data_IF_917908453989
#
_entry.id   IF_917908453989
#
_cell.length_a   1.000
_cell.length_b   1.000
_cell.length_c   1.000
_cell.angle_alpha   90.00
_cell.angle_beta   90.00
_cell.angle_gamma   90.00
#
_symmetry.space_group_name_H-M   'P 1'
#
loop_
_entity.id
_entity.type
_entity.pdbx_description
1 polymer ?
#
# COMPACT_ATOMS: atom_id res chain seq x y z
N UNK A 1 7.73 10.58 -14.07
CA UNK A 1 7.24 9.74 -12.76
C UNK A 1 5.71 9.22 -12.86
N UNK A 2 5.01 9.54 -13.66
CA UNK A 2 3.83 9.79 -13.42
C UNK A 2 3.06 8.12 -13.83
N UNK A 3 3.72 7.00 -14.01
CA UNK A 3 3.55 5.57 -13.79
C UNK A 3 3.53 4.95 -12.02
N UNK A 4 4.75 5.94 -11.39
CA UNK A 4 3.85 5.68 -10.11
C UNK A 4 3.39 6.13 -9.50
N UNK A 5 3.03 7.05 -9.81
CA UNK A 5 1.88 8.19 -8.94
C UNK A 5 0.46 7.49 -9.39
N UNK A 6 0.00 6.99 -10.83
CA UNK A 6 -1.30 5.95 -10.86
C UNK A 6 -0.84 4.68 -10.77
N UNK A 7 -0.36 4.29 -10.14
CA UNK A 7 0.23 2.93 -9.26
C UNK A 7 -0.42 3.03 -8.15
N UNK A 8 0.78 3.69 -7.02
CA UNK A 8 0.44 4.62 -6.20
C UNK A 8 -1.26 4.98 -5.44
N UNK A 9 -1.83 5.73 -6.50
CA UNK A 9 -3.39 6.03 -6.82
C UNK A 9 -3.92 4.47 -6.64
N UNK A 10 -3.83 3.32 -7.45
CA UNK A 10 -4.34 2.35 -7.55
C UNK A 10 -4.30 1.55 -6.32
N UNK A 11 -2.90 1.15 -5.91
CA UNK A 11 -2.70 0.75 -4.79
C UNK A 11 -3.75 1.04 -3.83
N UNK A 12 -3.67 2.29 -3.28
CA UNK A 12 -4.26 2.82 -2.33
C UNK A 12 -6.20 2.43 -2.59
N UNK A 13 -6.78 2.69 -3.81
CA UNK A 13 -8.12 2.41 -4.20
C UNK A 13 -8.38 0.87 -3.53
N UNK A 14 -7.24 0.08 -4.36
CA UNK A 14 -7.43 -1.76 -3.98
C UNK A 14 -7.24 -2.23 -2.66
N UNK A 15 -6.96 -1.30 -1.78
CA UNK A 15 -6.17 -1.36 -0.29
C UNK A 15 -7.58 -0.92 0.64
N UNK A 16 -8.47 0.42 -0.48
CA UNK A 16 -8.86 1.24 0.29
C UNK A 16 -8.04 2.16 1.77
N UNK A 17 -7.06 2.10 1.64
CA UNK A 17 -6.42 2.83 2.04
C UNK A 17 -5.10 3.97 1.86
N UNK A 18 -5.03 4.75 2.41
CA UNK A 18 -3.84 6.11 1.70
C UNK A 18 -2.80 5.71 1.93
N UNK A 19 -2.65 4.79 3.23
CA UNK A 19 -0.86 5.04 3.26
C UNK A 19 -0.20 3.92 2.23
N UNK A 20 -0.82 3.16 1.84
CA UNK A 20 -0.29 2.37 0.48
C UNK A 20 -0.07 3.83 -0.33
N UNK A 21 -0.92 4.60 -0.79
CA UNK A 21 0.02 5.61 -1.84
C UNK A 21 0.81 5.98 -1.60
N UNK A 22 1.31 6.63 0.24
CA UNK A 22 2.21 7.30 0.65
C UNK A 22 3.17 6.68 0.69
N UNK A 23 3.08 5.31 0.65
CA UNK A 23 4.42 3.97 0.71
C UNK A 23 4.73 3.50 -1.12
N UNK A 24 3.66 3.61 -1.68
CA UNK A 24 4.54 3.48 -3.20
C UNK A 24 5.08 4.81 -3.85
N UNK A 25 4.75 5.85 -3.57
CA UNK A 25 5.41 6.96 -3.77
C UNK A 25 6.59 7.32 -3.06
N UNK A 26 6.64 6.81 -2.05
CA UNK A 26 7.81 6.96 -1.03
C UNK A 26 8.93 5.75 -1.90
N UNK A 27 8.65 4.51 -1.95
CA UNK A 27 9.70 3.44 -2.87
C UNK A 27 9.71 4.15 -4.05
N UNK A 28 9.22 4.75 -4.67
CA UNK A 28 9.39 4.95 -6.07
C UNK A 28 10.35 6.33 -6.13
N UNK A 29 10.16 7.16 -5.23
CA UNK A 29 11.30 8.82 -4.94
C UNK A 29 12.67 8.46 -4.38
N UNK A 30 12.65 7.45 -2.97
CA UNK A 30 13.88 7.04 -2.23
C UNK A 30 14.75 6.09 -2.95
N UNK A 31 14.36 5.33 -3.73
CA UNK A 31 15.09 4.32 -3.80
C UNK A 31 15.48 3.50 -2.91
N UNK A 32 14.94 2.95 -1.94
CA UNK A 32 14.91 2.37 -0.78
C UNK A 32 15.12 0.82 -1.17
N UNK A 33 15.65 -0.43 -0.25
CA UNK A 33 15.11 -1.57 -0.57
C UNK A 33 13.34 -1.70 -0.23
N UNK A 34 12.84 -2.94 -0.70
CA UNK A 34 11.82 -3.78 -0.07
C UNK A 34 11.64 -3.54 1.44
N UNK A 35 12.76 -4.47 1.94
CA UNK A 35 12.44 -4.90 3.28
C UNK A 35 13.03 -3.00 4.27
N UNK A 36 13.59 -2.35 3.62
CA UNK A 36 14.36 -1.23 4.44
C UNK A 36 13.30 -0.22 4.16
N UNK A 37 11.79 -0.12 3.08
CA UNK A 37 10.53 0.12 3.40
C UNK A 37 9.92 -0.55 4.57
N UNK A 38 9.18 -2.02 4.18
CA UNK A 38 8.35 -2.20 5.16
C UNK A 38 9.07 -2.45 6.96
N UNK A 39 10.60 -2.33 7.50
CA UNK A 39 11.12 -1.76 8.24
C UNK A 39 11.32 -0.44 8.67
N UNK A 40 10.92 0.42 8.09
CA UNK A 40 10.62 1.59 8.11
C UNK A 40 10.25 2.25 9.87
N UNK A 41 11.05 2.10 10.70
CA UNK A 41 9.98 2.94 11.84
C UNK A 41 9.86 4.46 11.89
N UNK A 42 9.39 4.52 12.81
CA UNK A 42 8.71 6.70 13.01
C UNK A 42 9.87 7.10 13.59
N UNK A 43 10.66 7.06 14.32
CA UNK A 43 11.55 7.53 14.72
C UNK A 43 12.80 8.18 13.59
N UNK A 44 13.06 7.08 12.77
CA UNK A 44 13.53 7.49 11.61
C UNK A 44 13.12 8.40 10.21
N UNK A 45 11.94 8.91 10.26
CA UNK A 45 11.04 9.70 9.40
C UNK A 45 11.15 10.96 10.39
N UNK A 46 11.97 12.08 9.22
CA UNK A 46 12.22 13.89 10.36
C UNK A 46 12.04 14.50 8.65
N UNK A 47 11.69 15.74 9.27
CA UNK A 47 11.78 16.72 7.82
C UNK A 47 12.89 16.83 7.21
N UNK A 48 12.63 16.34 6.01
CA UNK A 48 13.63 16.54 4.92
C UNK A 48 14.76 15.34 4.87
N UNK A 49 14.62 14.18 5.90
CA UNK A 49 15.14 13.22 5.84
C UNK A 49 14.56 11.81 6.27
N UNK A 50 14.94 10.73 5.51
CA UNK A 50 14.83 9.36 6.16
C UNK A 50 15.82 8.41 6.42
N UNK A 51 16.09 8.55 7.78
CA UNK A 51 17.21 7.19 8.12
C UNK A 51 16.98 5.94 7.92
N UNK A 52 17.82 5.24 6.91
CA UNK A 52 17.54 4.00 6.74
C UNK A 52 18.24 2.64 7.93
N UNK A 53 18.14 2.57 9.01
CA UNK A 53 18.68 1.77 10.09
C UNK A 53 18.02 0.55 9.86
N UNK A 54 17.01 0.07 9.47
CA UNK A 54 16.37 -1.04 9.70
C UNK A 54 16.17 -1.78 8.45
N UNK A 55 16.40 -3.48 7.98
CA UNK A 55 14.92 -3.86 7.33
C UNK A 55 14.38 -4.94 8.08
N UNK A 56 13.47 -5.11 7.46
CA UNK A 56 12.77 -6.29 7.66
C UNK A 56 12.88 -7.35 7.24
N UNK A 57 13.13 -8.02 7.06
CA UNK A 57 13.54 -9.30 6.22
C UNK A 57 12.30 -10.76 6.70
N UNK A 58 11.65 -10.81 5.16
CA UNK A 58 10.73 -12.23 5.70
C UNK A 58 11.61 -13.77 5.75
N UNK A 59 11.33 -14.24 6.58
CA UNK A 59 12.25 -15.93 6.59
C UNK A 59 11.21 -16.90 5.98
N UNK A 60 11.73 -17.79 5.58
CA UNK A 60 10.70 -19.34 4.89
C UNK A 60 9.39 -19.83 5.97
N UNK A 61 9.32 -19.34 7.38
CA UNK A 61 8.84 -19.39 8.04
C UNK A 61 7.55 -18.30 8.02
N UNK A 62 7.36 -17.37 7.64
CA UNK A 62 6.90 -16.18 7.41
C UNK A 62 7.01 -15.54 8.58
N UNK A 63 8.39 -15.10 9.13
CA UNK A 63 8.65 -14.21 10.79
C UNK A 63 8.90 -13.71 9.85
N UNK A 64 8.70 -12.47 10.17
CA UNK A 64 9.82 -11.36 9.94
C UNK A 64 10.93 -11.08 11.18
N UNK A 65 12.36 -10.57 10.49
CA UNK A 65 13.37 -10.79 11.15
C UNK A 65 13.76 -8.85 10.97
N UNK A 66 14.33 -8.18 11.93
CA UNK A 66 14.50 -7.32 11.92
C UNK A 66 16.09 -7.49 12.04
N UNK A 67 16.84 -6.77 10.82
CA UNK A 67 18.25 -6.93 10.90
C UNK A 67 18.52 -5.63 9.97
N UNK A 68 19.97 -5.05 10.09
CA UNK A 68 20.74 -4.16 9.76
C UNK A 68 20.04 -4.91 8.59
N UNK A 69 20.38 -3.09 7.65
CA UNK A 69 20.19 -2.86 6.09
C UNK A 69 21.41 -3.78 5.65
N UNK A 70 21.07 -4.27 4.09
CA UNK A 70 21.92 -5.55 3.41
C UNK A 70 23.40 -4.44 3.54
N UNK A 71 24.25 -5.15 3.51
CA UNK A 71 26.05 -5.16 3.10
C UNK A 71 26.24 -4.18 3.97
N UNK A 72 25.91 -3.38 5.32
CA UNK A 72 25.65 -2.26 6.73
C UNK A 72 25.71 -1.27 5.47
N UNK A 73 24.72 -1.33 4.73
CA UNK A 73 24.50 0.08 4.00
C UNK A 73 23.64 1.05 4.62
N UNK A 74 24.21 1.42 5.93
CA UNK A 74 23.39 2.03 6.72
C UNK A 74 23.37 4.06 6.05
N UNK A 75 22.38 4.65 6.10
CA UNK A 75 22.84 6.01 5.08
C UNK A 75 21.52 7.05 5.84
N UNK A 76 21.36 8.06 5.11
CA UNK A 76 20.19 9.72 5.14
C UNK A 76 20.04 8.93 3.60
N UNK A 77 18.68 9.59 3.85
CA UNK A 77 18.23 9.71 2.13
C UNK A 77 17.59 11.26 2.35
N UNK A 78 17.95 12.38 2.03
CA UNK A 78 17.02 13.06 1.85
C UNK A 78 15.27 13.56 1.23
N UNK A 79 14.75 13.50 1.35
CA UNK A 79 13.68 14.04 0.80
C UNK A 79 12.82 14.98 0.41
N UNK A 80 12.78 15.85 -0.74
CA UNK A 80 12.17 17.10 -0.99
C UNK A 80 11.05 17.11 -0.33
N UNK A 81 10.66 18.46 0.15
CA UNK A 81 9.28 18.89 1.44
C UNK A 81 8.27 18.43 0.84
N UNK A 82 7.67 18.26 -0.02
CA UNK A 82 6.37 18.02 -0.53
C UNK A 82 6.25 16.20 -0.02
N UNK A 83 7.64 15.53 -0.03
CA UNK A 83 7.80 14.02 0.25
C UNK A 83 7.41 14.20 1.93
N UNK A 84 8.54 14.75 1.92
CA UNK A 84 8.22 15.02 3.71
C UNK A 84 6.97 15.41 4.09
N UNK A 85 6.13 16.38 3.88
CA UNK A 85 5.06 16.55 4.29
C UNK A 85 3.88 15.38 4.04
N UNK A 86 4.14 14.97 3.23
CA UNK A 86 3.32 13.32 2.81
C UNK A 86 3.47 12.23 4.04
N UNK A 87 4.87 12.13 3.95
CA UNK A 87 5.07 11.18 4.88
C UNK A 87 4.51 11.47 6.62
N UNK A 88 4.77 12.78 7.27
CA UNK A 88 4.54 13.55 8.35
C UNK A 88 2.84 13.64 8.17
N UNK A 89 2.23 14.44 7.38
CA UNK A 89 0.75 14.26 7.43
C UNK A 89 0.23 12.64 8.20
N UNK A 90 0.77 11.75 6.84
CA UNK A 90 0.48 10.05 6.77
C UNK A 90 0.68 9.80 8.54
N UNK A 91 1.65 10.29 8.87
CA UNK A 91 2.15 9.66 10.20
C UNK A 91 1.13 10.32 11.56
N UNK A 92 0.60 11.51 11.25
CA UNK A 92 -0.21 12.31 12.06
C UNK A 92 -1.33 11.83 12.08
N UNK A 93 -1.83 11.10 10.89
CA UNK A 93 -3.02 9.95 10.78
C UNK A 93 -2.92 9.10 11.12
N UNK A 94 -2.04 7.81 11.54
CA UNK A 94 -1.70 6.80 11.69
C UNK A 94 -2.38 6.40 12.98
N UNK A 95 -2.90 5.37 12.81
CA UNK A 95 -3.78 4.70 14.24
C UNK A 95 -2.97 3.55 14.67
N UNK A 96 -2.25 2.76 13.88
CA UNK A 96 -1.40 1.63 14.28
C UNK A 96 -0.14 2.43 15.68
N UNK A 97 0.04 1.69 16.57
CA UNK A 97 0.97 1.79 17.77
C UNK A 97 1.33 0.11 17.63
N UNK A 98 2.76 0.26 18.11
CA UNK A 98 3.95 -0.55 18.40
C UNK A 98 2.77 -2.00 18.18
N UNK A 99 4.08 -2.48 17.55
CA UNK A 99 3.67 -3.93 16.25
C UNK A 99 3.24 -5.03 17.79
N UNK A 100 2.98 -6.24 17.83
CA UNK A 100 3.26 -7.19 18.66
C UNK A 100 4.19 -7.71 18.55
N UNK A 101 4.65 -8.25 16.97
CA UNK A 101 5.77 -8.94 16.99
C UNK A 101 7.24 -8.43 17.07
N UNK A 102 7.57 -7.16 17.25
CA UNK A 102 9.08 -6.31 17.74
C UNK A 102 8.77 -5.45 19.05
N UNK A 103 7.36 -4.72 19.43
CA UNK A 103 7.13 -4.19 20.07
C UNK A 103 7.72 -2.15 19.64
N UNK A 104 7.92 -2.13 18.10
CA UNK A 104 7.91 -0.79 17.86
C UNK A 104 7.15 -0.32 16.63
N UNK A 105 7.24 0.92 16.58
CA UNK A 105 6.52 1.72 15.57
C UNK A 105 6.60 2.29 13.78
N UNK A 106 6.01 1.19 13.54
CA UNK A 106 6.91 1.37 12.01
C UNK A 106 5.85 2.18 11.34
N UNK A 107 6.17 2.84 10.13
CA UNK A 107 5.72 4.12 9.34
C UNK A 107 4.27 3.52 8.45
N UNK A 108 4.32 1.85 7.99
CA UNK A 108 3.37 1.80 7.33
C UNK A 108 3.35 0.24 7.86
N UNK A 109 1.83 -0.13 7.51
CA UNK A 109 1.19 -1.77 7.97
C UNK A 109 0.25 -2.35 6.99
N UNK A 110 0.61 -4.05 7.27
CA UNK A 110 0.68 -4.51 6.17
C UNK A 110 -1.46 -4.60 6.16
N UNK A 111 -1.87 -4.80 4.60
CA UNK A 111 -2.82 -4.70 4.10
C UNK A 111 -3.80 -5.49 5.13
N UNK A 112 -3.37 -7.36 5.06
CA UNK A 112 -4.31 -7.94 5.79
C UNK A 112 -3.30 -9.02 6.90
N UNK A 113 -4.04 -9.35 7.49
CA UNK A 113 -3.25 -10.36 8.45
C UNK A 113 -3.68 -11.79 7.33
N UNK A 114 -2.69 -12.66 7.91
CA UNK A 114 -2.70 -14.03 7.25
C UNK A 114 -3.87 -14.95 7.71
N UNK A 115 -4.51 -15.84 7.05
CA UNK A 115 -5.71 -16.91 7.29
C UNK A 115 -5.06 -17.34 8.25
N UNK A 116 -4.34 -17.65 8.82
CA UNK A 116 -3.77 -17.94 9.90
C UNK A 116 -3.85 -17.79 11.77
N UNK A 117 -4.34 -16.72 11.50
CA UNK A 117 -5.00 -15.99 12.80
C UNK A 117 -5.77 -15.29 12.76
N UNK A 118 -6.52 -15.56 11.82
CA UNK A 118 -8.22 -15.56 11.58
C UNK A 118 -8.77 -16.56 12.12
N UNK A 119 -7.88 -17.41 12.92
CA UNK A 119 -8.81 -18.30 13.75
C UNK A 119 -9.26 -17.90 15.03
N UNK A 120 -9.22 -16.38 15.47
CA UNK A 120 -10.00 -15.37 16.42
C UNK A 120 -11.14 -15.29 16.26
N UNK A 121 -12.26 -15.98 17.05
CA UNK A 121 -13.55 -15.47 18.10
C UNK A 121 -13.96 -14.51 17.24
N UNK A 122 -14.34 -15.36 16.08
CA UNK A 122 -16.29 -14.08 15.88
C UNK A 122 -17.00 -14.85 15.36
N UNK A 123 -18.61 -14.76 15.79
CA UNK A 123 -19.60 -15.68 15.29
C UNK A 123 -19.92 -15.82 13.60
N UNK A 124 -19.75 -16.75 13.41
CA UNK A 124 -19.95 -16.63 11.72
C UNK A 124 -21.47 -16.91 11.25
N UNK A 125 -22.05 -16.56 10.26
CA UNK A 125 -22.95 -16.51 9.45
C UNK A 125 -23.60 -17.63 9.62
N UNK A 126 -22.76 -19.04 9.85
CA UNK A 126 -23.48 -20.38 10.18
C UNK A 126 -23.78 -20.66 11.60
N UNK A 127 -23.61 -19.83 12.82
CA UNK A 127 -23.83 -19.81 13.68
C UNK A 127 -24.52 -18.91 14.04
N UNK A 128 -25.22 -17.93 13.62
CA UNK A 128 -26.53 -16.98 13.58
C UNK A 128 -26.96 -17.88 13.05
N UNK A 129 -27.25 -18.50 11.93
CA UNK A 129 -28.06 -19.29 11.31
C UNK A 129 -28.33 -20.72 12.13
N UNK A 130 -27.85 -21.32 12.70
CA UNK A 130 -27.50 -22.34 13.38
C UNK A 130 -28.72 -21.78 14.93
N UNK A 131 -28.38 -20.67 15.16
CA UNK A 131 -29.10 -20.34 16.86
C UNK A 131 -30.40 -19.81 16.00
N UNK A 132 -30.74 -19.30 15.22
CA UNK A 132 -31.97 -18.70 14.81
C UNK A 132 -32.43 -19.75 13.59
N UNK A 133 -32.09 -21.27 14.36
CA UNK A 133 -32.61 -22.57 13.57
C UNK A 133 -32.89 -21.80 12.21
N UNK A 134 -32.44 -21.36 10.96
CA UNK A 134 -32.57 -21.19 9.74
C UNK A 134 -31.62 -21.55 9.11
N UNK A 135 -31.40 -21.14 7.69
CA UNK A 135 -30.40 -21.39 6.82
C UNK A 135 -29.61 -20.04 6.43
N UNK A 136 -28.41 -20.54 6.45
CA UNK A 136 -27.73 -19.22 5.82
C UNK A 136 -28.20 -18.63 4.72
N UNK A 137 -28.74 -18.78 3.97
CA UNK A 137 -29.21 -17.94 3.07
C UNK A 137 -29.96 -17.29 3.69
N UNK A 138 -31.51 -17.49 4.43
CA UNK A 138 -32.27 -16.80 5.01
C UNK A 138 -32.07 -15.64 6.23
N UNK A 139 -30.64 -16.44 6.69
CA UNK A 139 -30.02 -15.02 7.40
C UNK A 139 -29.39 -14.18 6.27
N UNK A 140 -28.85 -14.19 4.97
CA UNK A 140 -28.78 -13.31 3.86
C UNK A 140 -30.09 -12.82 3.45
N UNK A 141 -30.83 -13.52 3.42
CA UNK A 141 -32.36 -12.70 3.01
C UNK A 141 -32.55 -11.65 4.27
N UNK A 142 -32.39 -12.01 5.49
CA UNK A 142 -32.74 -10.94 6.71
C UNK A 142 -32.05 -9.65 6.79
N UNK A 143 -30.89 -9.50 6.73
CA UNK A 143 -30.02 -8.95 6.44
C UNK A 143 -29.88 -7.80 4.96
N UNK A 144 -30.53 -8.63 4.10
CA UNK A 144 -30.40 -7.76 2.46
C UNK A 144 -31.70 -7.51 1.83
N UNK A 145 -32.67 -7.83 2.11
CA UNK A 145 -34.00 -7.79 1.88
C UNK A 145 -34.99 -8.27 3.07
N UNK A 146 -34.90 -7.60 4.03
CA UNK A 146 -35.45 -7.77 5.32
C UNK A 146 -37.12 -7.83 5.33
N UNK A 147 -37.99 -7.30 4.42
CA UNK A 147 -39.14 -7.14 3.54
C UNK A 147 -39.73 -8.53 3.06
N UNK A 148 -38.59 -9.19 2.32
CA UNK A 148 -38.88 -10.39 2.01
C UNK A 148 -39.06 -11.56 2.56
N UNK A 149 -38.93 -11.58 3.67
CA UNK A 149 -38.97 -12.42 4.85
C UNK A 149 -39.72 -12.21 5.94
N UNK A 150 -40.57 -13.00 6.43
CA UNK A 150 -40.97 -12.84 7.59
C UNK A 150 -41.43 -12.79 8.80
N UNK A 151 -41.67 -11.44 9.77
CA UNK A 151 -41.76 -10.97 10.66
C UNK A 151 -41.05 -11.65 11.69
N UNK A 152 -42.07 -13.08 11.99
CA UNK A 152 -41.18 -14.09 13.34
C UNK A 152 -39.65 -14.41 12.80
N UNK A 153 -39.57 -14.67 11.63
CA UNK A 153 -38.18 -15.22 11.32
C UNK A 153 -37.55 -14.07 11.15
N UNK A 154 -37.23 -12.49 10.81
CA UNK A 154 -36.64 -11.51 10.89
C UNK A 154 -36.15 -11.48 12.47
N UNK A 155 -37.36 -11.27 13.54
CA UNK A 155 -36.74 -11.19 14.70
C UNK A 155 -35.97 -12.01 15.62
N UNK A 156 -36.37 -13.11 15.12
CA UNK A 156 -35.31 -14.50 15.29
C UNK A 156 -33.88 -14.41 14.77
N UNK A 157 -33.82 -14.14 13.85
CA UNK A 157 -32.13 -13.87 13.40
C UNK A 157 -31.47 -12.40 13.89
N UNK A 158 -32.68 -11.66 13.83
CA UNK A 158 -32.24 -10.69 15.21
C UNK A 158 -31.58 -10.72 16.20
N UNK A 159 -32.70 -11.13 17.10
CA UNK A 159 -32.16 -11.71 18.51
C UNK A 159 -30.72 -12.77 18.07
N UNK A 160 -30.74 -13.44 17.60
CA UNK A 160 -29.39 -14.65 17.14
C UNK A 160 -28.48 -13.69 17.06
N UNK A 161 -28.17 -12.43 16.24
CA UNK A 161 -27.31 -12.02 15.66
C UNK A 161 -27.03 -10.90 16.70
N UNK A 162 -27.84 -10.63 17.73
CA UNK A 162 -27.52 -9.69 19.02
C UNK A 162 -26.90 -10.60 20.02
N UNK A 163 -27.24 -11.70 20.13
CA UNK A 163 -26.75 -13.02 21.93
C UNK A 163 -25.40 -13.26 20.89
N UNK A 164 -25.06 -13.46 19.48
CA UNK A 164 -23.61 -13.95 19.01
C UNK A 164 -22.76 -12.67 18.74
N UNK A 165 -23.28 -11.31 18.94
CA UNK A 165 -22.65 -10.66 18.84
C UNK A 165 -22.04 -10.35 17.43
N UNK A 166 -22.63 -10.79 16.21
CA UNK A 166 -22.81 -10.95 14.93
C UNK A 166 -23.00 -9.62 14.16
N UNK A 167 -21.15 -8.68 13.65
CA UNK A 167 -21.41 -8.12 12.97
C UNK A 167 -21.05 -8.68 11.49
N UNK A 168 -22.14 -7.72 10.42
CA UNK A 168 -21.84 -8.25 9.04
C UNK A 168 -20.66 -7.79 8.44
N UNK A 169 -19.71 -8.41 7.97
CA UNK A 169 -18.81 -8.18 7.61
C UNK A 169 -16.92 -9.02 8.35
N UNK A 170 -17.24 -9.08 9.65
CA UNK A 170 -16.50 -9.05 10.60
C UNK A 170 -16.21 -7.97 11.02
N UNK A 171 -15.81 -7.71 12.46
CA UNK A 171 -14.51 -6.53 12.69
C UNK A 171 -13.66 -6.35 11.25
N UNK A 172 -13.55 -4.94 10.79
CA UNK A 172 -12.42 -4.75 9.75
C UNK A 172 -11.06 -5.65 10.57
N UNK A 173 -11.02 -6.52 9.63
CA UNK A 173 -10.06 -7.55 9.40
C UNK A 173 -9.00 -6.55 10.06
N UNK A 174 -8.42 -6.74 11.47
CA UNK A 174 -7.30 -6.20 11.54
C UNK A 174 -6.23 -5.98 11.15
N UNK A 175 -5.84 -4.57 10.76
CA UNK A 175 -4.03 -4.96 9.45
C UNK A 175 -3.24 -5.59 10.15
N UNK A 176 -2.77 -6.50 9.17
CA UNK A 176 -1.28 -6.99 10.16
C UNK A 176 -0.26 -5.99 10.27
N UNK A 177 0.29 -6.21 11.21
CA UNK A 177 1.96 -5.57 10.99
C UNK A 177 2.46 -4.73 10.28
N UNK A 178 2.62 -5.91 9.70
CA UNK A 178 3.96 -5.51 8.10
C UNK A 178 2.75 -6.03 7.27
N UNK A 179 3.83 -5.47 5.91
CA UNK A 179 3.36 -6.33 4.71
C UNK A 179 3.99 -7.66 4.37
N UNK A 180 3.49 -8.70 3.85
CA UNK A 180 3.98 -9.91 3.54
C UNK A 180 4.74 -9.49 1.76
N UNK A 181 5.63 -9.92 1.54
CA UNK A 181 6.33 -9.88 0.40
C UNK A 181 5.80 -10.29 -0.54
N UNK A 182 5.12 -11.13 -0.47
CA UNK A 182 4.19 -11.98 -1.68
C UNK A 182 2.50 -11.50 -1.52
N UNK A 183 2.38 -11.25 -0.25
CA UNK A 183 0.98 -10.29 -0.38
C UNK A 183 0.75 -9.46 -0.95
N UNK A 184 2.01 -8.19 -0.55
CA UNK A 184 1.77 -7.06 -1.22
C UNK A 184 1.95 -6.95 -2.74
N UNK A 185 3.30 -7.49 -3.49
CA UNK A 185 3.48 -7.85 -4.28
C UNK A 185 2.34 -8.50 -5.28
N UNK A 186 2.43 -9.80 -5.07
CA UNK A 186 0.93 -10.47 -6.11
C UNK A 186 -0.56 -9.52 -6.09
N UNK A 187 -0.68 -9.40 -4.58
CA UNK A 187 -2.20 -9.00 -4.52
C UNK A 187 -2.77 -7.79 -4.24
N UNK A 188 -1.66 -6.74 -4.51
CA UNK A 188 -1.99 -5.71 -4.60
C UNK A 188 -1.08 -4.57 -5.43
N UNK A 189 -0.27 -4.59 -5.68
CA UNK A 189 0.74 -3.91 -6.61
C UNK A 189 0.81 -4.19 -8.27
N UNK A 190 0.75 -5.51 -8.16
CA UNK A 190 0.98 -6.01 -10.05
C UNK A 190 -1.03 -5.81 -10.36
N UNK A 191 -2.04 -6.10 -9.21
CA UNK A 191 -3.00 -5.60 -9.50
C UNK A 191 -2.91 -4.00 -10.13
N UNK A 192 -2.58 -3.07 -9.20
CA UNK A 192 -2.28 -1.82 -9.44
C UNK A 192 -1.50 -1.19 -10.81
N UNK A 193 -0.48 -1.86 -10.92
CA UNK A 193 0.62 -1.91 -12.18
C UNK A 193 -0.06 -2.27 -13.56
N UNK A 194 -1.09 -3.39 -13.34
CA UNK A 194 -1.06 -4.02 -14.75
C UNK A 194 -2.87 -3.95 -14.88
N UNK A 195 -3.67 -3.34 -14.09
CA UNK A 195 -5.14 -3.52 -13.52
C UNK A 195 -5.62 -5.09 -13.71
N UNK A 196 -4.87 -6.02 -13.49
CA UNK A 196 -5.25 -7.26 -13.73
C UNK A 196 -4.92 -8.31 -12.17
N UNK A 197 -5.67 -9.33 -11.83
CA UNK A 197 -5.26 -9.93 -10.57
C UNK A 197 -4.49 -11.29 -10.70
N UNK A 198 -3.40 -11.98 -11.09
CA UNK A 198 -2.60 -13.04 -11.51
C UNK A 198 -3.85 -14.08 -11.02
N UNK A 199 -3.26 -15.48 -11.45
CA UNK A 199 -4.20 -16.52 -11.80
C UNK A 199 -4.00 -16.79 -10.05
N UNK A 200 -5.20 -17.66 -9.63
CA UNK A 200 -5.01 -18.20 -8.38
C UNK A 200 -6.25 -19.76 -8.45
N UNK A 201 -5.41 -20.62 -8.43
CA UNK A 201 -6.36 -22.04 -8.75
C UNK A 201 -7.48 -22.17 -7.43
N UNK A 202 -8.84 -22.15 -8.31
CA UNK A 202 -9.09 -22.91 -9.50
C UNK A 202 -9.60 -21.37 -10.53
N UNK A 203 -9.01 -20.15 -9.93
CA UNK A 203 -9.25 -19.08 -10.72
C UNK A 203 -8.05 -18.58 -11.31
N UNK A 204 -8.50 -18.03 -13.00
CA UNK A 204 -7.79 -17.98 -13.47
C UNK A 204 -7.63 -16.28 -13.57
N UNK A 205 -6.59 -16.03 -14.50
CA UNK A 205 -5.98 -14.32 -14.38
C UNK A 205 -7.38 -13.72 -15.07
N UNK A 206 -7.55 -12.47 -14.01
CA UNK A 206 -9.06 -11.59 -14.51
C UNK A 206 -8.50 -10.48 -13.90
N UNK A 207 -9.30 -9.44 -14.98
CA UNK A 207 -9.07 -7.91 -14.85
C UNK A 207 -9.49 -7.56 -13.43
N UNK A 208 -9.25 -6.36 -12.89
CA UNK A 208 -9.86 -5.82 -11.79
C UNK A 208 -11.10 -5.13 -12.16
N UNK A 209 -11.76 -5.50 -11.63
CA UNK A 209 -13.84 -4.94 -11.94
C UNK A 209 -13.41 -3.44 -10.82
N UNK A 210 -14.02 -2.70 -11.95
CA UNK A 210 -14.01 -1.03 -11.52
C UNK A 210 -15.49 -0.71 -11.44
N UNK A 211 -15.92 0.37 -10.58
CA UNK A 211 -16.93 1.32 -11.81
C UNK A 211 -15.91 2.33 -11.71
N UNK A 212 -16.22 2.86 -12.95
CA UNK A 212 -15.20 3.68 -14.32
C UNK A 212 -15.30 4.96 -13.60
N UNK A 213 -16.87 5.37 -12.46
CA UNK A 213 -17.11 6.69 -11.99
C UNK A 213 -17.02 6.69 -10.68
N UNK A 214 -16.29 7.45 -9.47
CA UNK A 214 -15.13 8.53 -10.35
C UNK A 214 -14.15 8.03 -11.07
N UNK A 215 -13.34 9.01 -12.05
CA UNK A 215 -11.92 8.23 -11.96
C UNK A 215 -11.02 8.46 -11.04
N UNK A 216 -9.90 7.09 -11.20
CA UNK A 216 -9.68 6.57 -12.10
C UNK A 216 -10.88 5.05 -12.50
N UNK A 217 -11.86 5.00 -11.79
CA UNK A 217 -12.63 3.92 -11.14
C UNK A 217 -12.40 3.15 -9.79
N UNK A 218 -13.25 2.76 -8.69
CA UNK A 218 -12.97 2.25 -7.91
C UNK A 218 -13.58 0.95 -7.59
N UNK A 219 -12.78 -0.13 -7.40
CA UNK A 219 -12.59 -1.70 -7.37
C UNK A 219 -13.85 -1.87 -6.63
N UNK A 220 -14.25 -2.66 -7.13
CA UNK A 220 -15.43 -3.45 -7.15
C UNK A 220 -15.46 -4.67 -6.13
N UNK A 221 -16.01 -4.50 -4.64
CA UNK A 221 -15.51 -5.91 -4.08
C UNK A 221 -16.69 -6.98 -3.50
N UNK A 222 -16.48 -8.04 -3.13
CA UNK A 222 -17.62 -9.10 -2.95
C UNK A 222 -18.11 -10.22 -4.02
N UNK A 223 -19.28 -10.70 -3.42
CA UNK A 223 -19.94 -11.39 -4.34
C UNK A 223 -20.16 -10.93 -6.20
N UNK A 224 -20.19 -11.20 -6.87
CA UNK A 224 -20.52 -10.83 -8.76
C UNK A 224 -19.92 -9.89 -8.80
N UNK A 225 -18.50 -9.90 -8.24
CA UNK A 225 -18.07 -8.29 -8.76
C UNK A 225 -18.00 -8.08 -10.31
N UNK A 226 -17.33 -9.29 -10.57
CA UNK A 226 -17.52 -8.72 -12.24
C UNK A 226 -18.67 -8.68 -13.02
N UNK A 227 -19.95 -8.78 -12.40
CA UNK A 227 -21.08 -8.78 -13.16
C UNK A 227 -21.47 -7.47 -12.98
N UNK A 228 -20.98 -6.49 -11.53
CA UNK A 228 -21.26 -5.10 -11.11
C UNK A 228 -20.34 -4.21 -11.70
N UNK A 229 -19.01 -4.62 -11.92
CA UNK A 229 -18.22 -3.61 -12.67
C UNK A 229 -18.72 -2.87 -14.18
N UNK A 230 -18.66 -2.07 -14.28
CA UNK A 230 -18.80 -1.61 -16.15
C UNK A 230 -17.18 -1.27 -16.49
N UNK A 231 -16.58 -1.04 -16.07
CA UNK A 231 -14.96 -1.17 -16.19
C UNK A 231 -13.82 -1.53 -15.53
N UNK A 232 -12.89 -1.99 -16.46
CA UNK A 232 -11.29 -2.43 -15.83
C UNK A 232 -10.17 -1.55 -16.52
N UNK A 233 -8.76 -1.70 -15.27
CA UNK A 233 -7.99 -0.71 -15.68
C UNK A 233 -7.21 -1.27 -17.10
N UNK A 234 -6.51 0.14 -17.69
CA UNK A 234 -5.72 -0.62 -18.32
C UNK A 234 -3.84 -0.77 -17.68
N UNK A 235 -3.41 -1.87 -18.18
CA UNK A 235 -2.33 -1.82 -17.52
C UNK A 235 -0.90 -0.45 -17.22
N UNK A 236 -0.29 0.22 -16.40
CA UNK A 236 0.53 1.23 -16.23
C UNK A 236 1.68 1.13 -17.08
N UNK A 237 2.26 -0.71 -16.51
CA UNK A 237 3.31 -0.69 -16.52
C UNK A 237 3.22 -2.52 -16.29
N UNK A 238 3.50 -3.54 -17.67
CA UNK A 238 3.45 -4.56 -17.41
C UNK A 238 5.05 -5.10 -16.87
N UNK A 239 4.89 -6.45 -15.73
CA UNK A 239 6.09 -6.54 -15.69
C UNK A 239 6.79 -5.66 -14.26
N UNK A 240 6.28 -4.36 -14.24
CA UNK A 240 6.41 -3.94 -13.12
C UNK A 240 6.48 -4.41 -11.44
N UNK A 241 7.40 -5.00 -11.31
CA UNK A 241 7.65 -4.99 -9.41
C UNK A 241 7.81 -4.50 -8.60
N UNK A 242 7.71 -4.21 -7.12
CA UNK A 242 7.80 -3.56 -6.28
C UNK A 242 9.51 -3.26 -6.08
N UNK A 243 10.40 -4.00 -6.29
CA UNK A 243 12.00 -3.84 -6.76
C UNK A 243 11.90 -2.92 -7.95
N UNK A 244 11.62 -3.50 -9.06
CA UNK A 244 11.31 -2.54 -10.20
C UNK A 244 11.13 -0.71 -9.40
N UNK A 245 10.48 -0.55 -8.94
CA UNK A 245 10.40 1.03 -8.53
C UNK A 245 11.59 1.68 -8.06
N UNK A 246 13.19 0.84 -7.36
CA UNK A 246 14.06 0.94 -6.90
C UNK A 246 14.78 1.08 -8.17
N UNK A 247 14.58 0.14 -9.47
CA UNK A 247 15.42 0.25 -10.28
C UNK A 247 14.77 1.58 -11.55
N UNK A 248 13.48 2.47 -11.47
CA UNK A 248 13.18 3.42 -11.68
C UNK A 248 13.79 4.37 -11.24
N UNK A 249 13.55 4.40 -9.90
CA UNK A 249 14.49 5.59 -9.11
C UNK A 249 15.94 5.54 -9.43
N UNK A 250 17.00 4.82 -9.49
CA UNK A 250 18.25 4.54 -9.87
C UNK A 250 18.26 5.23 -11.45
N UNK A 251 17.39 4.54 -12.37
CA UNK A 251 16.95 5.27 -14.00
C UNK A 251 17.13 6.86 -14.11
N UNK A 252 15.87 7.28 -13.08
CA UNK A 252 15.55 8.66 -12.91
C UNK A 252 17.04 9.12 -12.52
N UNK A 253 17.41 9.14 -11.68
CA UNK A 253 18.88 9.72 -11.15
C UNK A 253 19.99 9.69 -12.34
N UNK A 254 20.22 8.63 -12.90
CA UNK A 254 20.89 9.18 -14.26
C UNK A 254 20.50 9.94 -15.34
N UNK A 255 19.40 10.04 -15.44
CA UNK A 255 18.88 10.77 -16.52
C UNK A 255 18.50 12.10 -16.12
N UNK A 256 18.62 12.34 -14.59
CA UNK A 256 18.56 13.78 -14.07
C UNK A 256 19.95 14.45 -14.36
N UNK A 257 21.34 13.49 -14.41
CA UNK A 257 22.67 13.45 -14.06
C UNK A 257 22.59 13.75 -12.86
N UNK A 258 22.18 13.26 -11.61
CA UNK A 258 23.10 12.99 -10.45
C UNK A 258 24.26 12.26 -10.42
N UNK A 259 25.54 13.04 -9.89
CA UNK A 259 26.68 12.10 -9.72
C UNK A 259 27.06 11.16 -9.38
N UNK A 260 27.52 10.43 -9.92
CA UNK A 260 27.76 9.42 -9.18
C UNK A 260 27.63 8.54 -8.07
N UNK A 261 28.64 9.58 -6.86
CA UNK A 261 28.83 9.51 -5.63
C UNK A 261 27.14 9.85 -4.64
N UNK A 262 26.70 10.51 -4.95
CA UNK A 262 25.51 10.77 -4.44
C UNK A 262 24.34 9.87 -4.40
N UNK A 263 24.43 9.41 -5.83
CA UNK A 263 23.65 7.79 -6.36
C UNK A 263 23.57 6.77 -5.37
N UNK A 264 24.72 6.56 -5.62
CA UNK A 264 25.69 5.08 -4.58
C UNK A 264 25.73 5.25 -3.14
N UNK A 265 25.46 6.47 -2.37
CA UNK A 265 25.24 6.97 -1.36
C UNK A 265 23.39 6.88 -1.01
N UNK A 266 22.70 7.48 -2.16
CA UNK A 266 21.15 7.34 -1.62
C UNK A 266 20.92 5.62 -1.72
N UNK A 267 21.48 5.07 -2.77
CA UNK A 267 20.95 3.78 -3.23
C UNK A 267 21.95 2.66 -2.04
N UNK A 268 22.76 2.95 -1.44
CA UNK A 268 22.86 2.43 -0.57
C UNK A 268 23.84 1.31 -1.16
N UNK A 269 24.97 1.53 -1.72
CA UNK A 269 25.70 0.89 -2.84
C UNK A 269 27.41 1.34 -2.36
N UNK A 270 28.11 -0.02 -1.90
CA UNK A 270 29.76 0.48 -1.43
C UNK A 270 30.12 1.02 -3.07
N UNK A 271 31.03 1.55 -3.07
CA UNK A 271 31.76 1.67 -4.17
C UNK A 271 33.32 1.58 -3.88
N UNK A 272 33.74 0.33 -4.60
CA UNK A 272 34.91 -0.11 -4.12
C UNK A 272 36.07 0.15 -5.37
N UNK A 273 35.53 0.68 -6.09
CA UNK A 273 36.72 1.11 -6.84
C UNK A 273 37.54 2.67 -6.03
N UNK A 274 38.85 2.81 -6.95
CA UNK A 274 39.76 3.99 -6.47
C UNK A 274 39.36 5.71 -6.41
N UNK A 275 38.56 5.39 -7.03
CA UNK A 275 37.24 7.14 -7.37
C UNK A 275 36.28 7.14 -6.48
N UNK A 276 35.67 6.20 -6.04
CA UNK A 276 35.08 6.09 -4.52
C UNK A 276 35.62 7.27 -3.14
N UNK A 277 37.08 7.10 -3.22
CA UNK A 277 37.85 7.32 -2.23
C UNK A 277 37.74 8.98 -2.52
N UNK A 278 37.54 9.77 -3.21
CA UNK A 278 37.98 10.86 -3.62
C UNK A 278 36.72 12.02 -3.94
N UNK A 279 35.63 11.24 -3.87
CA UNK A 279 34.45 12.40 -4.57
C UNK A 279 33.60 12.21 -2.92
N UNK A 280 33.53 13.49 -2.20
CA UNK A 280 32.29 13.42 -1.21
C UNK A 280 31.59 14.13 -1.98
N UNK A 281 29.64 13.36 -1.48
CA UNK A 281 28.57 14.16 -1.72
C UNK A 281 28.63 16.04 -1.03
N UNK A 282 28.32 16.80 -1.90
CA UNK A 282 27.81 17.93 -1.11
C UNK A 282 26.79 18.53 -1.48
N UNK A 283 26.32 19.56 -0.50
CA UNK A 283 24.97 20.01 -0.22
C UNK A 283 24.81 20.85 -1.11
N UNK A 284 25.16 21.04 -2.30
CA UNK A 284 25.01 21.46 -3.35
C UNK A 284 24.33 20.47 -3.89
N UNK A 285 25.05 19.62 -4.22
CA UNK A 285 24.26 17.93 -4.70
C UNK A 285 22.85 17.86 -4.64
N UNK A 286 23.11 17.69 -3.00
CA UNK A 286 21.76 17.15 -2.30
C UNK A 286 20.52 18.22 -2.90
N UNK A 287 20.52 19.59 -2.63
CA UNK A 287 20.04 20.61 -3.23
C UNK A 287 19.10 20.54 -3.96
N UNK A 288 20.39 20.18 -5.45
CA UNK A 288 19.61 20.38 -6.88
C UNK A 288 19.14 18.68 -6.94
N UNK A 289 19.64 17.68 -5.99
CA UNK A 289 18.71 16.73 -6.30
C UNK A 289 17.32 16.65 -5.56
N UNK A 290 17.27 17.69 -4.52
CA UNK A 290 15.93 17.98 -3.76
C UNK A 290 14.92 18.90 -5.01
N UNK A 291 15.48 19.83 -5.98
CA UNK A 291 14.64 20.45 -6.86
C UNK A 291 14.32 19.54 -8.33
N UNK A 292 15.17 18.69 -8.67
CA UNK A 292 15.19 18.15 -9.23
C UNK A 292 13.63 16.61 -9.27
N UNK A 293 14.03 16.42 -8.60
CA UNK A 293 12.55 15.15 -7.96
C UNK A 293 11.48 16.03 -7.63
N UNK A 294 11.36 17.28 -6.88
CA UNK A 294 10.49 18.34 -7.18
C UNK A 294 9.62 18.07 -8.28
N UNK A 295 10.54 19.05 -9.34
CA UNK A 295 10.04 19.05 -10.44
C UNK A 295 9.39 17.95 -11.36
N UNK A 296 10.37 16.90 -11.01
CA UNK A 296 9.69 15.36 -11.44
C UNK A 296 8.38 15.01 -10.85
N UNK A 297 7.90 15.24 -9.90
CA UNK A 297 6.78 14.99 -9.05
C UNK A 297 5.78 16.11 -9.69
N UNK A 298 6.13 17.39 -9.59
CA UNK A 298 5.22 18.51 -9.88
C UNK A 298 4.73 18.02 -11.40
N UNK A 299 5.57 17.77 -12.20
CA UNK A 299 5.15 17.52 -14.13
C UNK A 299 4.01 16.20 -13.82
N UNK A 300 4.62 15.17 -12.70
CA UNK A 300 3.69 13.60 -12.59
C UNK A 300 2.01 14.49 -12.25
N UNK A 301 2.05 15.16 -10.92
CA UNK A 301 0.63 15.45 -11.06
C UNK A 301 0.07 16.41 -11.43
N UNK A 302 0.62 17.61 -12.33
CA UNK A 302 0.06 18.08 -13.66
C UNK A 302 -0.52 17.02 -14.60
N UNK A 303 0.43 16.45 -15.14
CA UNK A 303 -0.20 15.35 -16.25
C UNK A 303 -1.52 14.39 -15.31
N UNK A 304 -1.10 14.31 -14.58
CA UNK A 304 -2.43 13.09 -13.43
C UNK A 304 -3.63 13.95 -13.46
N UNK A 305 -3.50 15.61 -12.95
CA UNK A 305 -4.56 16.57 -13.01
C UNK A 305 -4.97 16.66 -13.98
N UNK A 306 -4.00 16.73 -15.49
CA UNK A 306 -5.13 16.63 -16.72
C UNK A 306 -5.66 15.50 -17.03
N UNK A 307 -5.10 14.15 -16.75
CA UNK A 307 -6.78 13.28 -16.77
C UNK A 307 -8.14 13.40 -15.81
N UNK A 308 -8.02 14.03 -14.50
CA UNK A 308 -8.78 14.26 -13.79
C UNK A 308 -8.63 15.16 -12.83
N UNK A 309 -9.02 16.10 -12.23
CA UNK A 309 -9.09 17.36 -11.08
C UNK A 309 -9.10 16.58 -9.79
N UNK A 310 -9.56 15.59 -10.12
CA UNK A 310 -9.76 14.89 -8.42
C UNK A 310 -9.45 13.52 -8.24
N UNK A 311 -9.14 13.15 -7.06
CA UNK A 311 -9.32 11.53 -6.71
C UNK A 311 -9.87 10.98 -5.24
N UNK A 312 -10.71 9.81 -5.76
CA UNK A 312 -11.05 9.30 -4.37
C UNK A 312 -10.07 8.83 -3.35
N UNK A 313 -8.73 8.79 -3.44
CA UNK A 313 -7.98 8.47 -2.48
C UNK A 313 -7.27 10.15 -1.96
N UNK A 314 -7.58 10.60 -0.70
CA UNK A 314 -7.63 11.27 0.24
C UNK A 314 -6.29 12.01 -0.22
N UNK A 315 -5.10 11.60 0.34
CA UNK A 315 -3.94 12.17 0.47
C UNK A 315 -3.92 12.42 -1.20
N UNK A 316 -4.15 11.78 -2.39
CA UNK A 316 -3.74 12.51 -3.39
C UNK A 316 -4.84 13.45 -4.08
N UNK A 317 -5.99 13.71 -3.38
CA UNK A 317 -6.92 14.72 -3.78
C UNK A 317 -6.50 15.60 -3.12
N UNK A 318 -6.26 16.03 -1.66
CA UNK A 318 -5.55 17.18 -0.96
C UNK A 318 -4.20 17.18 -2.17
N UNK A 319 -3.17 16.50 -2.58
CA UNK A 319 -2.40 17.26 -3.52
C UNK A 319 -2.72 17.65 -4.86
N UNK A 320 -4.29 17.07 -5.42
CA UNK A 320 -4.21 17.81 -6.57
C UNK A 320 -5.50 19.34 -6.56
N UNK A 321 -6.04 19.19 -5.21
CA UNK A 321 -6.49 20.46 -4.60
C UNK A 321 -5.98 21.59 -4.43
N UNK A 322 -4.35 21.29 -4.42
CA UNK A 322 -3.33 22.52 -4.18
C UNK A 322 -3.44 23.49 -5.15
N UNK A 323 -3.58 24.93 -5.37
CA UNK A 323 -3.23 25.06 -6.76
C UNK A 323 -2.58 26.50 -6.99
#
# INVERSE_FOLDING_TARGET
MLGALLIAERAALLSGRDDEFVAVVTKAFTGMRWGELVGLETEYVRHGEIRVQWQLYELDTGELHRCPPKDDSYRTIDTPKWHSELLIEHLAHRTAGACACHGLDYVFTGHRASNTSSRATGAKLVDVARLAAVSTGTVSNVLNRPEAVPEKTRLAVQEAIAELGYVRGGAPAQLAAHWRRNGFATWLFQPAATGWYPAKAPNPARPVPIIGNPWPGVPVRGRNASGRADASWLPVARGLTPHGLRHTHKTLMVELNVPRPLQDERMGHLDGTVQGRYSHVTQTMRDRLMEDLTEVWERALEARRAMSTRSPVVALDRLLGVS
#
